data_IF_118000497337
#
_entry.id   IF_118000497337
#
_cell.length_a   1.000
_cell.length_b   1.000
_cell.length_c   1.000
_cell.angle_alpha   90.00
_cell.angle_beta   90.00
_cell.angle_gamma   90.00
#
_symmetry.space_group_name_H-M   'P 1'
#
loop_
_entity.id
_entity.type
_entity.pdbx_description
1 polymer ?
#
# COMPACT_ATOMS: atom_id res chain seq x y z
N UNK A 1 5.42 -8.19 16.09
CA UNK A 1 4.34 -9.85 17.22
C UNK A 1 3.37 -8.97 17.00
N UNK A 2 2.30 -9.28 15.63
CA UNK A 2 0.82 -8.98 16.19
C UNK A 2 0.54 -10.43 16.88
N UNK A 3 -0.11 -10.02 18.03
CA UNK A 3 -1.26 -11.04 18.84
C UNK A 3 -2.24 -10.15 18.23
N UNK A 4 -3.07 -10.39 16.57
CA UNK A 4 -4.33 -10.67 16.63
C UNK A 4 -5.12 -11.39 18.01
N UNK A 5 -5.67 -10.49 19.33
CA UNK A 5 -6.81 -10.98 20.15
C UNK A 5 -7.80 -11.46 19.11
N UNK A 6 -8.31 -12.75 19.16
CA UNK A 6 -9.52 -12.93 18.47
C UNK A 6 -10.66 -12.23 19.12
N UNK A 7 -10.76 -11.50 18.34
CA UNK A 7 -12.50 -10.89 18.09
C UNK A 7 -12.89 -11.72 16.77
N UNK A 8 -13.99 -12.70 17.44
CA UNK A 8 -14.18 -13.84 16.02
C UNK A 8 -15.36 -13.05 15.11
N UNK A 9 -14.67 -12.38 14.14
CA UNK A 9 -15.26 -11.85 12.78
C UNK A 9 -15.05 -12.91 11.91
N UNK A 10 -16.37 -13.28 11.61
CA UNK A 10 -15.81 -13.97 10.59
C UNK A 10 -15.55 -13.55 9.26
N UNK A 11 -14.41 -13.48 8.59
CA UNK A 11 -14.24 -12.69 7.24
C UNK A 11 -15.24 -13.47 6.08
N UNK A 12 -16.04 -12.99 5.86
CA UNK A 12 -16.54 -13.12 4.37
C UNK A 12 -15.23 -12.21 3.36
N UNK A 13 -14.00 -13.12 3.43
CA UNK A 13 -12.72 -12.97 2.64
C UNK A 13 -13.26 -12.52 1.04
N UNK A 14 -13.54 -11.64 0.61
CA UNK A 14 -12.90 -11.24 -0.44
C UNK A 14 -11.76 -11.69 -1.06
N UNK A 15 -11.18 -12.67 -1.64
CA UNK A 15 -10.10 -12.72 -2.73
C UNK A 15 -9.32 -11.95 -2.97
N UNK A 16 -8.69 -11.29 -2.48
CA UNK A 16 -7.92 -10.26 -3.17
C UNK A 16 -6.37 -10.16 -3.15
N UNK A 17 -6.00 -10.17 -4.43
CA UNK A 17 -4.48 -10.98 -4.35
C UNK A 17 -3.65 -9.96 -3.51
N UNK A 18 -2.44 -10.34 -2.86
CA UNK A 18 -1.98 -9.34 -1.70
C UNK A 18 -0.49 -9.36 -2.28
N UNK A 19 0.28 -8.70 -2.88
CA UNK A 19 1.92 -8.97 -3.39
C UNK A 19 2.40 -8.62 -2.17
N UNK A 20 3.55 -9.47 -1.64
CA UNK A 20 4.23 -9.31 -0.65
C UNK A 20 5.42 -8.43 -1.17
N UNK A 21 6.36 -7.82 -0.20
CA UNK A 21 7.45 -7.13 -0.30
C UNK A 21 8.71 -8.01 -0.51
N UNK A 22 8.10 -9.43 0.28
CA UNK A 22 9.42 -9.90 0.26
C UNK A 22 9.32 -11.58 -0.85
N UNK A 23 8.17 -11.31 -1.99
CA UNK A 23 7.80 -11.91 -3.02
C UNK A 23 9.42 -12.07 -3.72
N UNK A 24 10.39 -13.73 -3.87
CA UNK A 24 11.58 -13.57 -4.79
C UNK A 24 11.81 -13.04 -5.81
N UNK A 25 10.38 -13.10 -6.71
CA UNK A 25 10.35 -12.63 -8.05
C UNK A 25 11.25 -11.27 -8.04
N UNK A 26 11.06 -10.47 -7.06
CA UNK A 26 11.75 -9.19 -6.93
C UNK A 26 12.14 -9.03 -5.41
N UNK A 27 11.82 -9.20 -4.12
CA UNK A 27 12.41 -9.47 -2.95
C UNK A 27 13.43 -8.76 -2.67
N UNK A 28 14.64 -9.73 -3.24
CA UNK A 28 16.03 -9.12 -3.13
C UNK A 28 16.99 -8.34 -4.58
N UNK A 29 15.74 -7.64 -5.13
CA UNK A 29 16.25 -6.62 -5.90
C UNK A 29 16.64 -5.35 -5.04
N UNK A 30 17.34 -4.57 -5.85
CA UNK A 30 17.83 -3.74 -5.77
C UNK A 30 16.89 -2.78 -5.89
N UNK A 31 16.30 -1.73 -4.70
CA UNK A 31 15.33 -0.59 -4.60
C UNK A 31 16.27 0.68 -4.82
N UNK A 32 17.17 0.55 -4.40
CA UNK A 32 18.02 2.07 -3.60
C UNK A 32 19.38 1.41 -3.83
N UNK A 33 20.54 2.29 -4.71
CA UNK A 33 22.08 1.74 -4.60
C UNK A 33 22.34 3.55 -4.62
N UNK A 34 23.48 3.64 -3.94
CA UNK A 34 24.03 5.19 -3.72
C UNK A 34 25.03 4.93 -2.81
N UNK A 35 26.27 4.94 -3.30
CA UNK A 35 27.61 5.46 -1.98
C UNK A 35 27.82 3.77 -2.10
N UNK A 36 27.86 3.72 -0.43
CA UNK A 36 28.18 2.28 0.22
C UNK A 36 26.95 1.49 1.08
N UNK A 37 25.81 2.46 0.43
CA UNK A 37 24.33 1.85 0.98
C UNK A 37 23.32 1.25 -0.59
N UNK A 38 23.08 -0.18 -0.13
CA UNK A 38 22.18 -0.93 -1.12
C UNK A 38 20.98 -1.31 -0.40
N UNK A 39 19.95 -0.60 -0.65
CA UNK A 39 18.67 -1.12 -0.03
C UNK A 39 18.22 -2.65 -0.98
N UNK A 40 16.58 -3.14 -0.80
CA UNK A 40 16.40 -3.96 -1.55
C UNK A 40 15.02 -3.64 -1.77
N UNK A 41 14.18 -4.45 -2.40
CA UNK A 41 12.82 -3.97 -2.14
C UNK A 41 11.96 -4.39 -1.12
N UNK A 42 12.23 -5.97 -0.67
CA UNK A 42 12.12 -6.76 0.38
C UNK A 42 12.10 -5.45 1.70
N UNK A 43 13.48 -4.77 1.69
CA UNK A 43 13.98 -3.94 2.68
C UNK A 43 13.58 -2.47 2.86
N UNK A 44 12.78 -2.35 1.82
CA UNK A 44 12.09 -0.49 1.47
C UNK A 44 11.07 -0.26 0.97
N UNK A 45 10.32 -1.09 0.15
CA UNK A 45 9.57 -1.24 -1.37
C UNK A 45 8.29 -1.21 -0.60
N UNK A 46 8.10 -1.14 0.70
CA UNK A 46 6.52 -1.07 1.36
C UNK A 46 5.73 -0.12 0.16
N UNK A 47 6.10 1.28 -0.35
CA UNK A 47 5.06 2.20 -0.94
C UNK A 47 5.46 2.25 -2.28
N UNK A 48 6.04 0.89 -2.85
CA UNK A 48 5.94 0.51 -4.04
C UNK A 48 4.90 -0.41 -4.16
N UNK A 49 4.87 -1.32 -3.48
CA UNK A 49 4.30 -2.90 -2.87
C UNK A 49 2.39 -2.12 -2.57
N UNK A 50 2.63 -1.23 -1.50
CA UNK A 50 1.26 -0.45 -1.47
C UNK A 50 0.76 -0.23 -3.07
N UNK A 51 1.63 0.76 -3.57
CA UNK A 51 0.92 1.30 -4.82
C UNK A 51 0.55 0.13 -5.95
N UNK A 52 1.16 -0.47 -5.92
CA UNK A 52 0.80 -2.07 -6.63
C UNK A 52 0.02 -3.04 -6.24
N UNK A 53 -0.56 -2.97 -5.02
CA UNK A 53 -1.76 -3.52 -4.47
C UNK A 53 -3.28 -2.91 -4.86
N UNK A 54 -2.21 -1.81 -4.36
CA UNK A 54 -4.11 -0.89 -4.47
C UNK A 54 -4.49 -0.98 -5.96
N UNK A 55 -3.72 -0.52 -7.05
CA UNK A 55 -3.97 -0.41 -8.38
C UNK A 55 -4.31 -1.65 -8.87
N UNK A 56 -3.71 -3.08 -8.86
CA UNK A 56 -4.47 -3.86 -8.95
C UNK A 56 -5.82 -4.49 -8.27
N UNK A 57 -5.94 -3.89 -7.16
CA UNK A 57 -7.17 -4.44 -6.78
C UNK A 57 -8.65 -3.72 -7.08
N UNK A 58 -7.86 -2.24 -7.77
CA UNK A 58 -8.85 -1.75 -8.20
C UNK A 58 -9.41 -2.11 -9.58
N UNK A 59 -8.45 -2.16 -10.64
CA UNK A 59 -8.60 -2.42 -11.83
C UNK A 59 -7.69 -3.75 -12.60
N UNK A 60 -6.90 -4.45 -11.75
CA UNK A 60 -6.46 -5.74 -12.61
C UNK A 60 -4.44 -5.19 -13.12
N UNK A 61 -4.53 -3.76 -13.02
CA UNK A 61 -2.98 -3.89 -13.83
C UNK A 61 -2.22 -4.04 -12.49
N UNK A 62 -1.17 -4.52 -13.26
CA UNK A 62 0.13 -4.76 -12.52
C UNK A 62 1.05 -4.28 -12.79
N UNK A 63 1.48 -3.55 -11.71
CA UNK A 63 2.95 -2.53 -11.82
C UNK A 63 4.04 -3.40 -11.05
N UNK A 64 4.60 -3.97 -11.94
CA UNK A 64 6.16 -4.48 -11.82
C UNK A 64 6.80 -3.55 -10.55
N UNK A 65 6.76 -4.53 -9.35
CA UNK A 65 7.73 -3.70 -8.27
C UNK A 65 8.78 -3.29 -8.32
N UNK A 66 9.46 -3.80 -9.23
CA UNK A 66 11.27 -4.17 -10.38
C UNK A 66 10.83 -2.35 -11.06
N UNK A 67 10.19 -2.30 -11.83
CA UNK A 67 10.04 -0.84 -12.65
C UNK A 67 9.75 -0.07 -11.45
N UNK A 68 8.42 0.10 -10.89
CA UNK A 68 8.39 1.25 -9.47
C UNK A 68 10.21 1.08 -9.55
N UNK A 69 10.70 0.38 -8.61
CA UNK A 69 11.95 0.64 -7.94
C UNK A 69 12.58 1.17 -8.94
N UNK A 70 12.74 1.04 -9.96
CA UNK A 70 13.09 1.87 -11.01
C UNK A 70 13.44 3.11 -10.95
N UNK A 71 11.77 3.40 -11.52
CA UNK A 71 11.06 4.54 -11.51
C UNK A 71 11.24 5.62 -10.29
N UNK A 72 10.85 4.71 -9.27
CA UNK A 72 11.50 6.16 -8.13
C UNK A 72 12.60 6.52 -8.04
N UNK A 73 13.60 5.69 -7.94
CA UNK A 73 15.22 5.61 -7.83
C UNK A 73 15.26 7.00 -8.30
N UNK A 74 15.39 6.36 -9.99
CA UNK A 74 15.66 7.30 -10.94
C UNK A 74 15.05 8.44 -10.62
N UNK A 75 13.62 9.33 -10.35
CA UNK A 75 13.12 10.69 -10.21
C UNK A 75 13.45 10.97 -8.51
N UNK A 76 14.59 10.41 -7.88
CA UNK A 76 14.07 11.06 -6.51
C UNK A 76 13.67 10.56 -5.50
N UNK A 77 12.44 9.58 -5.81
CA UNK A 77 11.11 9.08 -4.91
C UNK A 77 11.71 8.43 -3.55
N UNK A 78 13.34 7.83 -3.47
CA UNK A 78 13.61 7.31 -2.36
C UNK A 78 14.22 8.20 -1.21
N UNK A 79 13.79 8.31 0.18
CA UNK A 79 13.95 8.89 1.07
C UNK A 79 15.49 7.95 1.97
N UNK A 80 16.16 8.70 1.78
CA UNK A 80 17.36 7.72 2.25
C UNK A 80 17.35 7.19 3.77
N UNK A 81 17.56 6.30 3.98
CA UNK A 81 17.21 5.65 5.51
C UNK A 81 15.62 5.34 5.73
N UNK A 82 14.87 5.79 5.23
CA UNK A 82 13.59 6.02 5.79
C UNK A 82 12.19 4.68 3.97
N UNK A 83 12.71 4.64 3.01
CA UNK A 83 12.55 4.01 1.91
C UNK A 83 11.26 4.63 0.80
N UNK A 84 10.27 4.54 0.72
CA UNK A 84 9.77 5.36 -0.56
C UNK A 84 9.33 6.75 -0.02
N UNK A 85 9.15 8.01 -1.19
CA UNK A 85 8.92 9.27 -0.69
C UNK A 85 7.65 9.42 -1.32
N UNK A 86 6.68 9.90 -0.75
CA UNK A 86 5.12 10.15 -0.76
C UNK A 86 4.89 10.85 -2.21
N UNK A 87 6.12 11.91 -2.38
CA UNK A 87 6.01 12.19 -4.00
C UNK A 87 5.82 11.35 -5.36
N UNK A 88 5.97 10.00 -4.92
CA UNK A 88 6.23 8.70 -6.15
C UNK A 88 4.49 8.77 -6.40
N UNK A 89 3.81 8.87 -5.51
CA UNK A 89 2.29 8.72 -5.85
C UNK A 89 1.60 9.90 -7.04
N UNK A 90 2.01 11.06 -6.82
CA UNK A 90 1.05 12.28 -7.73
C UNK A 90 2.20 11.70 -9.27
N UNK A 91 3.53 11.39 -8.83
CA UNK A 91 4.56 11.20 -10.27
C UNK A 91 4.38 10.07 -11.02
N UNK A 92 4.16 8.99 -10.44
CA UNK A 92 3.41 7.63 -11.13
C UNK A 92 2.14 7.85 -11.54
N UNK A 93 1.36 8.90 -10.91
CA UNK A 93 -0.14 9.23 -11.66
C UNK A 93 -0.12 9.96 -12.98
N UNK A 94 1.16 10.88 -12.67
CA UNK A 94 1.13 11.89 -14.07
C UNK A 94 2.03 10.87 -14.81
N UNK A 95 3.30 9.93 -14.75
CA UNK A 95 3.39 9.41 -15.87
C UNK A 95 3.35 7.80 -16.08
N UNK A 96 2.49 7.33 -15.56
CA UNK A 96 2.36 5.62 -16.09
C UNK A 96 0.72 5.68 -15.60
N UNK A 97 -0.34 6.75 -15.48
CA UNK A 97 -1.23 7.02 -15.18
C UNK A 97 -2.41 6.03 -16.45
N UNK A 98 -1.83 7.03 -17.71
CA UNK A 98 -2.42 6.66 -18.95
C UNK A 98 -2.12 5.18 -19.46
N UNK A 99 -1.08 4.82 -18.87
CA UNK A 99 -0.60 3.20 -19.41
C UNK A 99 -1.16 2.33 -18.33
N UNK A 100 -1.32 2.34 -17.13
CA UNK A 100 -2.16 1.32 -16.37
C UNK A 100 -3.23 1.60 -15.59
N UNK A 101 -4.11 3.03 -16.56
CA UNK A 101 -5.17 3.39 -16.11
C UNK A 101 -5.74 3.81 -15.11
N UNK A 102 -4.76 4.37 -14.00
CA UNK A 102 -5.13 4.79 -12.96
C UNK A 102 -5.01 6.64 -13.17
N UNK A 103 -5.25 7.37 -12.05
CA UNK A 103 -5.46 9.04 -11.31
C UNK A 103 -4.79 9.01 -10.21
N UNK A 104 -3.49 9.79 -9.94
CA UNK A 104 -3.95 9.94 -8.60
C UNK A 104 -4.49 11.45 -8.26
N UNK A 105 -5.68 11.48 -7.37
CA UNK A 105 -6.57 12.16 -7.23
C UNK A 105 -6.01 13.45 -6.35
N UNK A 106 -5.35 13.16 -5.31
CA UNK A 106 -4.82 13.78 -4.14
C UNK A 106 -4.36 13.16 -2.75
N UNK A 107 -4.09 13.90 -2.18
CA UNK A 107 -3.47 13.65 -1.02
C UNK A 107 -4.51 14.25 0.42
N UNK A 108 -5.31 13.39 0.95
CA UNK A 108 -6.22 13.74 2.18
C UNK A 108 -5.30 12.85 3.77
N UNK A 109 -6.24 13.61 4.96
CA UNK A 109 -5.81 13.36 5.90
C UNK A 109 -7.26 12.79 7.05
N UNK A 110 -8.18 12.12 6.46
CA UNK A 110 -9.33 12.15 6.85
C UNK A 110 -9.98 10.69 6.53
N UNK A 111 -9.88 9.69 6.92
CA UNK A 111 -10.50 8.46 7.06
C UNK A 111 -12.05 8.38 6.40
N UNK A 112 -12.51 9.63 6.72
CA UNK A 112 -13.77 10.05 6.48
C UNK A 112 -13.65 10.27 4.74
N UNK A 113 -13.01 11.19 4.51
CA UNK A 113 -12.66 11.34 3.07
C UNK A 113 -12.07 10.04 1.91
N UNK A 114 -11.59 9.43 2.55
CA UNK A 114 -10.86 7.88 1.84
C UNK A 114 -12.53 6.87 2.08
N UNK A 115 -13.57 6.67 2.90
CA UNK A 115 -14.35 6.30 2.86
C UNK A 115 -15.12 6.39 1.48
N UNK A 116 -15.38 7.74 1.58
CA UNK A 116 -16.26 8.60 0.33
C UNK A 116 -15.73 7.88 -0.93
N UNK A 117 -14.16 8.51 -0.77
CA UNK A 117 -13.58 7.84 -2.26
C UNK A 117 -13.63 6.41 -2.33
N UNK A 118 -13.43 5.71 -1.64
CA UNK A 118 -13.69 4.12 -1.54
C UNK A 118 -15.14 3.59 -2.06
N UNK A 119 -16.33 4.36 -1.96
CA UNK A 119 -17.87 4.65 -2.69
C UNK A 119 -17.75 4.62 -3.87
N UNK A 120 -16.53 5.45 -4.13
CA UNK A 120 -16.57 5.51 -5.68
C UNK A 120 -15.94 4.88 -6.35
N UNK A 121 -15.54 3.54 -5.55
CA UNK A 121 -14.61 2.59 -6.48
C UNK A 121 -13.57 2.91 -6.52
N UNK A 122 -13.00 4.19 -5.93
CA UNK A 122 -11.23 4.40 -5.84
C UNK A 122 -10.71 3.14 -4.83
N UNK A 123 -9.45 3.97 -4.73
CA UNK A 123 -8.56 3.36 -3.64
C UNK A 123 -7.76 4.39 -3.15
N UNK A 124 -6.88 3.75 -1.53
CA UNK A 124 -5.90 4.46 -1.03
C UNK A 124 -4.86 3.79 -0.82
N UNK A 125 -3.82 4.75 -1.01
CA UNK A 125 -2.32 4.45 -0.34
C UNK A 125 -2.05 5.01 0.99
N UNK A 126 -2.12 4.15 2.55
CA UNK A 126 -2.23 5.07 3.60
C UNK A 126 -0.46 4.81 3.97
N UNK A 127 0.01 5.72 4.35
CA UNK A 127 0.82 5.80 5.25
C UNK A 127 0.61 5.39 6.93
N UNK A 128 1.21 4.59 7.64
CA UNK A 128 0.90 4.56 9.15
C UNK A 128 2.20 4.43 9.79
N UNK A 129 2.86 4.58 10.76
CA UNK A 129 4.24 5.10 11.72
C UNK A 129 5.07 3.72 10.71
N UNK A 130 6.14 4.34 10.32
CA UNK A 130 7.20 3.88 9.58
C UNK A 130 6.65 2.67 8.11
N UNK A 131 5.66 2.74 7.72
CA UNK A 131 5.31 1.66 6.71
C UNK A 131 3.75 2.50 6.31
N UNK A 132 3.93 1.83 4.57
CA UNK A 132 2.95 2.14 3.49
C UNK A 132 1.68 1.05 3.58
N UNK A 133 0.17 1.28 3.70
CA UNK A 133 -0.06 0.16 3.27
C UNK A 133 -1.19 0.34 2.05
N UNK A 134 -2.21 -0.88 1.42
CA UNK A 134 -3.44 -0.13 0.66
C UNK A 134 -4.00 -0.25 1.13
N UNK A 135 -5.62 0.55 1.45
CA UNK A 135 -6.76 0.56 1.50
C UNK A 135 -7.54 0.59 0.54
N UNK A 136 -8.26 -0.54 0.23
CA UNK A 136 -9.17 -0.97 -1.14
C UNK A 136 -10.55 -0.93 -1.10
N UNK A 137 -11.08 -1.33 0.08
CA UNK A 137 -12.67 -1.35 0.14
C UNK A 137 -13.04 -1.03 1.57
N UNK A 138 -14.14 -0.46 1.72
CA UNK A 138 -14.93 -0.17 3.26
C UNK A 138 -16.42 -1.00 3.22
N UNK A 139 -16.44 -1.61 4.37
CA UNK A 139 -17.55 -2.38 4.89
C UNK A 139 -18.51 -1.78 6.17
N UNK A 140 -19.44 -1.16 5.91
CA UNK A 140 -20.18 -0.11 6.61
C UNK A 140 -20.92 -0.98 7.67
N UNK A 141 -21.29 -2.20 7.50
CA UNK A 141 -22.09 -2.86 8.41
C UNK A 141 -21.10 -2.90 9.48
N UNK A 142 -19.98 -3.06 9.65
CA UNK A 142 -19.03 -2.88 10.99
C UNK A 142 -17.70 -1.71 11.30
N UNK A 143 -18.20 -1.16 9.98
CA UNK A 143 -17.31 -0.04 9.75
C UNK A 143 -15.58 -0.61 9.82
N UNK A 144 -15.55 -0.99 9.13
CA UNK A 144 -14.19 -2.39 8.69
C UNK A 144 -13.53 -1.56 7.30
N UNK A 145 -12.38 -1.61 6.96
CA UNK A 145 -11.81 -1.27 6.03
C UNK A 145 -10.42 -2.40 5.55
N UNK A 146 -10.97 -3.17 4.34
CA UNK A 146 -9.91 -4.08 3.80
C UNK A 146 -8.56 -3.39 3.79
N UNK A 147 -7.94 -3.55 3.98
CA UNK A 147 -6.30 -3.30 3.86
C UNK A 147 -5.52 -4.51 3.33
N UNK A 148 -4.50 -3.83 2.49
CA UNK A 148 -3.61 -4.91 1.74
C UNK A 148 -2.09 -4.68 2.28
N UNK A 149 -1.35 -5.54 2.95
CA UNK A 149 -0.47 -4.88 3.77
C UNK A 149 0.91 -6.09 3.17
N UNK A 150 1.77 -5.39 2.61
CA UNK A 150 2.71 -6.29 1.53
C UNK A 150 3.88 -6.97 2.43
N UNK A 151 3.71 -6.50 4.06
CA UNK A 151 4.69 -6.60 5.12
C UNK A 151 4.10 -7.68 5.97
N UNK A 152 2.60 -8.01 5.77
CA UNK A 152 2.02 -8.83 7.43
C UNK A 152 2.66 -9.82 7.44
N UNK A 153 3.10 -10.66 6.22
CA UNK A 153 3.80 -12.12 6.08
C UNK A 153 5.41 -11.79 5.95
N UNK A 154 5.85 -11.65 6.75
CA UNK A 154 7.33 -11.58 6.58
C UNK A 154 7.74 -13.10 6.17
N UNK A 155 8.49 -12.89 4.95
CA UNK A 155 9.14 -13.87 4.24
C UNK A 155 8.39 -15.04 3.85
N UNK A 156 6.67 -14.45 3.35
CA UNK A 156 6.03 -15.18 2.36
C UNK A 156 5.71 -14.73 0.94
N UNK A 157 5.66 -15.65 0.00
CA UNK A 157 5.07 -15.25 -1.03
C UNK A 157 3.94 -14.44 -0.87
N UNK A 158 3.26 -13.54 -2.56
CA UNK A 158 2.62 -13.18 -2.90
C UNK A 158 1.18 -13.58 -2.12
N UNK A 159 0.17 -13.51 -1.62
CA UNK A 159 -0.82 -14.55 -0.66
C UNK A 159 -2.63 -13.71 -1.66
N UNK A 160 -3.46 -14.20 -1.29
CA UNK A 160 -4.62 -14.00 -1.88
C UNK A 160 -5.90 -13.42 -0.58
N UNK A 161 -4.99 -13.33 0.31
CA UNK A 161 -6.16 -12.22 2.15
C UNK A 161 -5.27 -11.48 2.21
N UNK A 162 -6.68 -10.28 2.21
CA UNK A 162 -6.13 -9.38 2.56
C UNK A 162 -7.17 -8.68 3.55
N UNK A 163 -7.02 -7.89 4.97
CA UNK A 163 -7.23 -7.85 6.11
C UNK A 163 -8.47 -7.07 6.45
N UNK A 164 -9.65 -7.52 6.98
CA UNK A 164 -10.62 -6.36 7.27
C UNK A 164 -10.34 -5.37 9.09
N UNK A 165 -9.93 -4.46 8.75
CA UNK A 165 -9.26 -3.98 10.11
C UNK A 165 -10.39 -2.73 10.07
N UNK A 166 -11.48 -2.92 11.67
CA UNK A 166 -11.82 -1.72 11.69
C UNK A 166 -11.16 -0.20 11.71
N UNK A 167 -12.22 0.77 11.63
CA UNK A 167 -11.69 2.27 11.23
C UNK A 167 -11.27 2.47 13.01
N UNK A 168 -11.79 1.93 13.89
CA UNK A 168 -10.68 2.37 15.50
C UNK A 168 -9.36 2.09 15.19
N UNK A 169 -8.90 1.14 15.01
CA UNK A 169 -7.59 0.68 14.73
C UNK A 169 -6.80 1.71 13.81
N UNK A 170 -7.23 1.98 12.63
CA UNK A 170 -6.92 2.83 11.86
C UNK A 170 -6.88 4.32 11.92
N UNK A 171 -7.52 4.85 13.33
CA UNK A 171 -7.37 6.37 13.95
C UNK A 171 -7.02 6.06 15.51
N UNK A 172 -6.59 5.14 16.02
CA UNK A 172 -6.42 5.02 17.08
C UNK A 172 -4.64 5.68 18.03
N UNK A 173 -4.60 6.70 18.31
CA UNK A 173 -3.26 7.41 18.29
C UNK A 173 -2.55 6.52 18.93
N UNK A 174 -1.38 6.96 18.57
CA UNK A 174 -0.17 6.04 19.23
C UNK A 174 0.00 4.31 19.00
N UNK A 175 -1.22 4.15 17.93
CA UNK A 175 -1.44 2.70 16.77
C UNK A 175 -0.25 2.39 15.89
N UNK A 176 0.40 1.23 15.98
CA UNK A 176 1.23 0.88 14.71
C UNK A 176 0.24 0.93 13.75
N UNK A 177 -1.35 0.97 13.21
CA UNK A 177 -1.88 1.23 12.28
C UNK A 177 -2.52 2.65 11.94
N UNK A 178 -1.90 3.31 12.77
CA UNK A 178 -2.70 5.18 12.86
C UNK A 178 -2.31 5.46 11.77
N UNK A 179 -3.49 5.50 11.14
CA UNK A 179 -3.02 6.29 9.83
C UNK A 179 -2.63 8.09 9.61
N UNK A 180 -1.45 8.20 8.90
CA UNK A 180 -1.03 9.63 8.98
C UNK A 180 -1.56 10.81 7.93
N UNK A 181 -1.79 10.26 6.99
CA UNK A 181 -2.27 10.59 5.98
C UNK A 181 -2.66 9.37 4.46
N UNK A 182 -3.67 10.07 3.58
CA UNK A 182 -3.42 9.00 2.30
C UNK A 182 -3.34 9.76 0.80
N UNK A 183 -2.97 8.82 0.37
CA UNK A 183 -2.93 9.29 -1.76
C UNK A 183 -4.12 8.31 -2.10
N UNK A 184 -5.07 9.26 -2.73
CA UNK A 184 -6.30 8.82 -3.23
C UNK A 184 -5.92 8.47 -4.73
N UNK A 185 -6.61 7.30 -5.53
CA UNK A 185 -6.34 7.22 -6.97
C UNK A 185 -7.64 6.12 -7.10
N UNK A 186 -7.94 6.75 -8.29
CA UNK A 186 -9.15 6.21 -9.27
C UNK A 186 -9.04 5.94 -10.59
N UNK A 187 -9.62 5.10 -11.47
CA UNK A 187 -9.56 4.71 -12.54
C UNK A 187 -9.96 6.29 -13.46
#
# INVERSE_FOLDING_TARGET
LWTLTKTTVTPSLKRVTVFSQYDPKWGDNTYYSGGAVRKTISGSGCGLLALTNAIYAMNGEFLDPNMLAEFSASRGHYYYGQGTDDTLYPDAGRELGDEYHFRHVGKVYSLKSVRQHLRKKGVAVALVPGHYIAIVAYRAKDDCYLVLDSAIYQKRPTTIYGDWIPASLLTEPGGTLQCEYFHLFSR
#
